data_IF_545237149435
#
_entry.id   IF_545237149435
#
_cell.length_a   1.000
_cell.length_b   1.000
_cell.length_c   1.000
_cell.angle_alpha   90.00
_cell.angle_beta   90.00
_cell.angle_gamma   90.00
#
_symmetry.space_group_name_H-M   'P 1'
#
loop_
_entity.id
_entity.type
_entity.pdbx_description
1 polymer ?
#
# COMPACT_ATOMS: atom_id res chain seq x y z
N UNK A 1 -31.15 6.58 32.79
CA UNK A 1 -30.85 6.80 32.06
C UNK A 1 -29.84 8.09 31.85
N UNK A 2 -29.97 9.36 32.48
CA UNK A 2 -28.31 10.50 32.58
C UNK A 2 -27.46 9.53 32.55
N UNK A 3 -27.28 8.46 33.41
CA UNK A 3 -25.55 7.82 33.67
C UNK A 3 -25.06 7.21 32.45
N UNK A 4 -25.78 6.15 31.70
CA UNK A 4 -25.83 5.97 30.76
C UNK A 4 -25.62 6.71 29.44
N UNK A 5 -26.06 7.79 29.17
CA UNK A 5 -25.65 8.84 28.32
C UNK A 5 -24.94 9.44 28.07
N UNK A 6 -24.36 9.95 29.95
CA UNK A 6 -22.76 10.43 30.13
C UNK A 6 -21.45 8.76 29.31
N UNK A 7 -22.17 8.03 29.47
CA UNK A 7 -21.17 7.15 29.60
C UNK A 7 -20.67 6.69 27.96
N UNK A 8 -22.10 6.68 27.24
CA UNK A 8 -22.31 6.62 25.66
C UNK A 8 -21.13 7.78 24.94
N UNK A 9 -21.43 8.87 25.69
CA UNK A 9 -21.19 10.90 25.36
C UNK A 9 -19.38 10.39 25.86
N UNK A 10 -18.99 9.98 27.01
CA UNK A 10 -17.01 9.71 26.94
C UNK A 10 -16.37 8.68 26.14
N UNK A 11 -17.66 7.25 25.83
CA UNK A 11 -16.75 6.48 25.04
C UNK A 11 -16.93 7.03 23.41
N UNK A 12 -18.11 7.87 23.18
CA UNK A 12 -18.08 8.26 21.97
C UNK A 12 -16.95 9.90 21.39
N UNK A 13 -16.64 10.45 22.23
CA UNK A 13 -15.87 11.18 22.52
C UNK A 13 -14.32 11.05 21.52
N UNK A 14 -14.26 12.11 20.16
CA UNK A 14 -13.04 11.62 19.84
C UNK A 14 -11.59 12.10 20.77
N UNK A 15 -11.00 10.28 21.06
CA UNK A 15 -9.56 10.55 21.66
C UNK A 15 -8.88 11.87 20.69
N UNK A 16 -7.25 12.10 21.54
CA UNK A 16 -6.79 13.06 21.03
C UNK A 16 -6.10 12.49 19.24
N UNK A 17 -6.47 11.32 18.67
CA UNK A 17 -5.86 11.26 17.47
C UNK A 17 -6.63 12.57 16.30
N UNK A 18 -5.52 13.18 15.55
CA UNK A 18 -6.14 14.05 14.34
C UNK A 18 -6.87 13.40 13.74
N UNK A 19 -8.12 14.27 13.51
CA UNK A 19 -9.38 13.85 12.47
C UNK A 19 -9.19 13.45 11.04
N UNK A 20 -7.27 13.98 10.72
CA UNK A 20 -6.91 13.28 9.52
C UNK A 20 -6.19 12.06 9.08
N UNK A 21 -5.88 11.29 10.67
CA UNK A 21 -5.59 10.07 10.52
C UNK A 21 -7.32 8.92 10.47
N UNK A 22 -8.01 9.24 11.28
CA UNK A 22 -9.23 8.89 10.89
C UNK A 22 -9.69 8.75 9.98
N UNK A 23 -9.72 9.75 9.18
CA UNK A 23 -10.31 10.46 7.47
C UNK A 23 -9.07 9.68 6.78
N UNK A 24 -8.04 9.68 6.93
CA UNK A 24 -6.48 8.93 5.70
C UNK A 24 -6.85 6.98 6.26
N UNK A 25 -7.70 6.69 7.09
CA UNK A 25 -7.86 5.57 7.43
C UNK A 25 -8.80 4.86 6.76
N UNK A 26 -9.92 5.53 7.03
CA UNK A 26 -11.09 5.30 6.75
C UNK A 26 -11.49 5.96 4.81
N UNK A 27 -10.28 6.41 4.26
CA UNK A 27 -10.24 6.68 2.51
C UNK A 27 -9.43 5.05 2.34
N UNK A 28 -8.47 4.74 2.78
CA UNK A 28 -7.42 3.64 2.73
C UNK A 28 -8.20 2.40 2.81
N UNK A 29 -9.45 2.12 3.30
CA UNK A 29 -10.58 0.87 3.56
C UNK A 29 -11.52 0.81 2.88
N UNK A 30 -11.71 2.07 2.17
CA UNK A 30 -12.74 2.39 0.98
C UNK A 30 -11.89 1.94 0.01
N UNK A 31 -10.62 2.15 0.00
CA UNK A 31 -10.09 2.34 -1.34
C UNK A 31 -10.07 0.43 -1.58
N UNK A 32 -9.66 -0.54 -0.66
CA UNK A 32 -9.40 -1.90 -0.45
C UNK A 32 -11.07 -2.22 -0.86
N UNK A 33 -12.05 -1.66 -0.15
CA UNK A 33 -13.39 -2.42 -0.29
C UNK A 33 -13.42 -1.97 -1.77
N UNK A 34 -13.58 -1.19 -2.51
CA UNK A 34 -13.41 -0.75 -3.86
C UNK A 34 -12.87 -1.43 -4.47
N UNK A 35 -11.69 -2.10 -4.20
CA UNK A 35 -10.80 -2.89 -5.26
C UNK A 35 -11.36 -4.61 -4.59
N UNK A 36 -12.09 -4.56 -3.87
CA UNK A 36 -12.93 -5.87 -3.38
C UNK A 36 -13.96 -6.03 -3.99
N UNK A 37 -14.69 -5.15 -4.67
CA UNK A 37 -16.19 -5.05 -4.95
C UNK A 37 -16.63 -4.68 -5.78
N UNK A 38 -16.46 -4.40 -7.27
CA UNK A 38 -16.87 -4.09 -8.54
C UNK A 38 -17.93 -3.27 -8.49
N UNK A 39 -18.05 -2.16 -8.94
CA UNK A 39 -18.99 -1.11 -9.29
C UNK A 39 -20.41 -1.11 -9.01
N UNK A 40 -20.86 -1.81 -7.57
CA UNK A 40 -21.80 -2.42 -6.85
C UNK A 40 -22.05 -1.22 -6.01
N UNK A 41 -21.30 -1.01 -5.17
CA UNK A 41 -20.93 -0.49 -3.67
C UNK A 41 -21.39 1.14 -3.82
N UNK A 42 -22.54 1.42 -3.11
CA UNK A 42 -23.34 2.43 -3.12
C UNK A 42 -22.03 3.19 -1.83
N UNK A 43 -22.44 4.92 -2.14
CA UNK A 43 -21.95 5.05 -0.73
C UNK A 43 -23.06 4.68 0.69
N UNK A 44 -24.39 4.82 0.51
CA UNK A 44 -25.08 4.55 1.82
C UNK A 44 -25.06 3.01 2.03
N UNK A 45 -24.78 2.13 1.05
CA UNK A 45 -24.38 0.56 1.64
C UNK A 45 -23.11 0.80 2.71
N UNK A 46 -22.24 1.55 2.09
CA UNK A 46 -21.02 1.48 3.04
C UNK A 46 -21.33 2.21 4.39
N UNK A 47 -22.26 3.83 4.49
CA UNK A 47 -22.55 4.06 5.38
C UNK A 47 -23.36 2.81 6.68
N UNK A 48 -23.96 2.35 5.78
CA UNK A 48 -25.02 1.56 6.49
C UNK A 48 -24.10 -0.20 7.19
N UNK A 49 -23.01 -0.25 6.24
CA UNK A 49 -21.64 -1.09 7.12
C UNK A 49 -21.36 -1.12 7.94
N UNK A 50 -20.67 0.28 8.15
CA UNK A 50 -20.32 1.17 8.92
C UNK A 50 -20.49 1.37 10.51
N UNK A 51 -21.91 2.04 10.31
CA UNK A 51 -22.69 2.24 11.16
C UNK A 51 -23.42 0.74 11.85
N UNK A 52 -23.26 -0.02 11.18
CA UNK A 52 -23.82 -1.45 11.53
C UNK A 52 -22.47 -2.26 12.50
N UNK A 53 -21.60 -1.80 11.82
CA UNK A 53 -19.72 -1.93 12.71
C UNK A 53 -19.70 -1.30 13.80
N UNK A 54 -20.34 -0.11 13.75
CA UNK A 54 -19.73 0.90 14.90
C UNK A 54 -20.54 0.14 16.25
N UNK A 55 -22.23 0.03 15.83
CA UNK A 55 -23.21 -0.48 16.80
C UNK A 55 -22.83 -1.79 17.55
N UNK A 56 -22.23 -2.68 17.14
CA UNK A 56 -21.80 -3.99 17.14
C UNK A 56 -20.47 -3.61 17.72
N UNK A 57 -19.46 -3.01 17.61
CA UNK A 57 -18.18 -2.43 18.34
C UNK A 57 -18.73 -1.60 19.79
N UNK A 58 -19.48 -0.91 19.60
CA UNK A 58 -19.88 -0.21 20.82
C UNK A 58 -20.84 -0.88 21.80
N UNK A 59 -21.07 -2.18 21.29
CA UNK A 59 -21.99 -2.64 22.19
C UNK A 59 -20.85 -3.77 22.81
N UNK A 60 -19.82 -3.91 22.29
CA UNK A 60 -18.74 -4.58 23.05
C UNK A 60 -18.12 -4.11 23.78
N UNK A 61 -17.55 -2.97 23.34
CA UNK A 61 -16.75 -1.49 23.90
C UNK A 61 -17.74 -1.70 25.27
N UNK A 62 -18.91 -1.11 25.55
CA UNK A 62 -20.32 -1.05 26.28
C UNK A 62 -19.97 -2.11 27.16
N UNK A 63 -20.29 -3.39 26.97
CA UNK A 63 -20.29 -4.78 27.31
C UNK A 63 -18.88 -4.97 28.27
N UNK A 64 -17.72 -4.12 28.09
CA UNK A 64 -16.05 -4.65 28.29
C UNK A 64 -16.62 -3.33 29.65
N UNK A 65 -16.98 -2.38 29.37
CA UNK A 65 -16.63 -0.89 30.10
C UNK A 65 -17.61 -0.75 30.98
N UNK A 66 -18.62 -1.50 31.32
CA UNK A 66 -20.40 -1.46 32.21
C UNK A 66 -19.76 -2.12 33.00
N UNK A 67 -19.06 -3.24 33.63
CA UNK A 67 -18.47 -3.39 35.09
C UNK A 67 -17.42 -2.63 35.18
N UNK A 68 -16.47 -1.21 35.09
CA UNK A 68 -15.83 -0.50 35.41
C UNK A 68 -16.18 0.57 35.55
N UNK A 69 -17.66 1.04 34.94
CA UNK A 69 -18.37 2.10 35.36
C UNK A 69 -19.11 2.63 36.76
N UNK A 70 -18.67 1.74 37.97
CA UNK A 70 -19.04 1.65 39.08
C UNK A 70 -18.16 2.38 39.44
N UNK A 71 -16.78 2.39 39.20
CA UNK A 71 -15.75 3.15 39.78
C UNK A 71 -15.93 4.47 39.06
N UNK A 72 -15.89 5.82 39.42
CA UNK A 72 -15.47 7.03 38.76
C UNK A 72 -14.00 7.18 38.65
N UNK A 73 -13.22 7.34 38.40
CA UNK A 73 -11.92 7.82 38.13
C UNK A 73 -10.57 7.33 37.17
N UNK A 74 -9.50 7.70 37.23
CA UNK A 74 -8.88 7.79 36.26
C UNK A 74 -8.26 6.29 35.31
N UNK A 75 -8.95 5.01 36.19
CA UNK A 75 -9.04 3.73 35.78
C UNK A 75 -10.29 4.13 34.42
N UNK A 76 -10.78 5.02 34.09
CA UNK A 76 -12.11 4.68 33.13
C UNK A 76 -11.45 5.33 31.62
N UNK A 77 -10.42 6.05 31.96
CA UNK A 77 -9.53 6.06 30.53
C UNK A 77 -8.84 5.73 30.38
N UNK A 78 -8.06 4.93 30.66
CA UNK A 78 -6.80 3.58 30.72
C UNK A 78 -7.96 2.55 30.33
N UNK A 79 -9.09 2.01 30.51
CA UNK A 79 -9.97 0.60 29.58
C UNK A 79 -10.59 1.53 28.71
N UNK A 80 -10.77 3.09 28.36
CA UNK A 80 -11.77 3.02 27.30
C UNK A 80 -10.68 2.65 26.03
N UNK A 81 -9.26 2.57 26.43
CA UNK A 81 -8.14 2.61 25.23
C UNK A 81 -7.97 1.11 24.90
N UNK A 82 -9.20 0.32 24.65
CA UNK A 82 -9.40 -1.12 24.15
C UNK A 82 -9.49 -1.23 23.20
N UNK A 83 -9.35 -2.25 22.36
CA UNK A 83 -9.17 -2.28 20.61
C UNK A 83 -11.10 -2.40 20.10
N UNK A 84 -11.86 -3.04 21.07
CA UNK A 84 -13.06 -2.75 20.81
C UNK A 84 -13.69 -1.22 20.81
N UNK A 85 -13.17 -0.34 21.38
CA UNK A 85 -13.67 0.84 21.69
C UNK A 85 -13.03 1.62 20.64
N UNK A 86 -11.84 1.60 19.94
CA UNK A 86 -10.55 1.95 19.21
C UNK A 86 -11.69 1.80 17.74
N UNK A 87 -11.97 0.54 17.52
CA UNK A 87 -12.76 0.31 16.73
C UNK A 87 -14.17 0.68 16.10
N UNK A 88 -14.61 0.64 17.66
CA UNK A 88 -16.19 1.96 17.83
C UNK A 88 -15.97 3.10 16.99
N UNK A 89 -14.93 3.91 17.60
CA UNK A 89 -14.72 5.00 17.06
C UNK A 89 -14.33 5.07 15.74
N UNK A 90 -13.63 4.68 15.31
CA UNK A 90 -13.14 4.58 13.75
C UNK A 90 -14.68 4.51 13.01
N UNK A 91 -15.27 3.10 13.13
CA UNK A 91 -16.33 3.19 12.37
C UNK A 91 -17.21 4.26 12.49
N UNK A 92 -17.46 4.55 13.64
CA UNK A 92 -18.80 5.84 14.07
C UNK A 92 -18.42 7.14 13.21
N UNK A 93 -16.91 7.22 13.27
CA UNK A 93 -16.53 8.60 12.01
C UNK A 93 -16.79 8.03 10.59
N UNK A 94 -16.54 6.87 10.55
CA UNK A 94 -16.68 6.64 9.24
C UNK A 94 -17.93 6.36 8.73
N UNK A 95 -18.61 6.14 9.40
CA UNK A 95 -19.95 5.84 9.43
C UNK A 95 -20.52 7.15 8.50
N UNK A 96 -20.07 8.77 9.86
CA UNK A 96 -20.53 10.02 10.01
C UNK A 96 -20.02 10.52 8.52
N UNK A 97 -18.48 10.08 8.08
CA UNK A 97 -18.07 10.50 7.10
C UNK A 97 -18.69 9.94 5.22
N UNK A 98 -19.35 9.04 5.55
CA UNK A 98 -20.02 8.24 4.50
C UNK A 98 -21.40 8.47 4.16
N UNK A 99 -22.25 8.76 5.66
CA UNK A 99 -23.62 10.00 5.92
C UNK A 99 -23.56 11.02 5.54
N UNK A 100 -22.45 11.54 5.69
CA UNK A 100 -22.21 13.22 5.13
C UNK A 100 -22.29 13.83 3.62
N UNK A 101 -21.19 12.21 3.28
CA UNK A 101 -21.42 11.89 1.33
C UNK A 101 -22.35 11.18 0.62
N UNK A 102 -23.14 10.74 1.46
CA UNK A 102 -24.59 10.85 1.08
C UNK A 102 -26.07 11.74 0.96
N UNK A 103 -25.62 12.44 1.68
CA UNK A 103 -26.58 13.33 2.12
C UNK A 103 -25.78 14.36 1.30
N UNK A 104 -25.09 15.01 1.04
CA UNK A 104 -24.19 15.69 -0.09
C UNK A 104 -24.13 14.82 -1.15
N UNK A 105 -24.28 13.94 -1.67
CA UNK A 105 -23.92 13.23 -2.92
C UNK A 105 -25.63 12.62 -3.44
N UNK A 106 -26.55 12.98 -3.60
CA UNK A 106 -27.73 12.69 -4.30
C UNK A 106 -27.39 12.26 -5.83
N UNK A 107 -27.19 11.08 -5.95
CA UNK A 107 -27.03 10.33 -7.38
C UNK A 107 -25.74 10.17 -8.13
N UNK A 108 -24.71 11.32 -7.93
CA UNK A 108 -23.43 11.06 -8.60
C UNK A 108 -21.74 10.60 -8.31
N UNK A 109 -21.24 10.13 -9.11
CA UNK A 109 -20.14 9.66 -8.50
C UNK A 109 -19.29 10.63 -7.60
N UNK A 110 -18.45 10.54 -6.21
CA UNK A 110 -18.53 11.12 -5.42
C UNK A 110 -17.45 12.35 -5.55
N UNK A 111 -16.47 11.72 -6.69
CA UNK A 111 -15.14 12.34 -7.15
C UNK A 111 -15.45 13.39 -7.90
N UNK A 112 -16.42 13.81 -9.09
CA UNK A 112 -16.93 14.96 -9.49
C UNK A 112 -17.05 15.85 -8.52
N UNK A 113 -17.86 15.70 -7.82
CA UNK A 113 -18.29 16.57 -6.36
C UNK A 113 -17.48 17.16 -5.47
N UNK A 114 -16.44 16.94 -5.35
CA UNK A 114 -15.06 16.60 -4.29
C UNK A 114 -14.34 17.69 -5.28
N UNK A 115 -14.33 17.81 -6.62
CA UNK A 115 -13.56 18.52 -7.88
C UNK A 115 -14.34 19.66 -7.86
N UNK A 116 -15.65 20.17 -7.85
CA UNK A 116 -15.85 21.39 -7.97
C UNK A 116 -15.87 22.37 -6.62
N UNK A 117 -15.81 21.72 -5.64
CA UNK A 117 -16.05 22.53 -4.81
C UNK A 117 -14.53 22.20 -3.93
N UNK A 118 -13.47 21.68 -4.08
CA UNK A 118 -12.18 22.61 -3.57
C UNK A 118 -12.34 24.07 -4.44
N UNK A 119 -12.48 24.23 -5.83
CA UNK A 119 -12.29 25.17 -6.65
C UNK A 119 -13.21 26.64 -6.25
N UNK A 120 -13.90 26.46 -5.12
CA UNK A 120 -15.12 27.38 -4.43
C UNK A 120 -14.72 28.45 -3.34
N UNK A 121 -13.54 27.29 -2.66
CA UNK A 121 -12.76 27.91 -1.28
C UNK A 121 -11.48 28.64 -1.49
N UNK A 122 -11.11 28.47 -2.71
CA UNK A 122 -10.11 29.11 -3.40
C UNK A 122 -10.40 30.75 -3.01
N UNK A 123 -11.22 31.10 -3.43
CA UNK A 123 -12.08 32.82 -3.27
C UNK A 123 -11.38 32.80 -1.83
N UNK A 124 -11.59 32.66 -0.46
CA UNK A 124 -11.69 33.36 0.73
C UNK A 124 -10.14 32.60 1.81
N UNK A 125 -9.44 32.14 0.84
CA UNK A 125 -7.89 32.01 1.78
C UNK A 125 -6.58 32.34 1.52
N UNK A 126 -7.03 34.44 1.18
CA UNK A 126 -5.62 35.50 0.52
C UNK A 126 -4.81 35.72 2.06
N UNK A 127 -4.53 34.95 3.20
CA UNK A 127 -4.10 35.63 4.34
C UNK A 127 -3.10 34.34 5.82
N UNK A 128 -3.28 33.42 4.98
CA UNK A 128 -1.97 32.71 5.54
C UNK A 128 -0.86 32.14 4.37
N UNK A 129 -0.11 32.52 4.43
CA UNK A 129 1.09 32.90 3.14
C UNK A 129 2.28 32.23 3.47
N UNK A 130 2.65 31.80 4.87
CA UNK A 130 4.06 30.80 4.94
C UNK A 130 4.18 29.29 5.37
N UNK A 131 2.77 28.73 4.98
CA UNK A 131 3.46 27.32 5.64
C UNK A 131 2.56 26.37 4.16
N UNK A 132 2.62 27.51 3.14
CA UNK A 132 2.29 26.26 1.35
C UNK A 132 3.00 25.97 0.73
N UNK A 133 3.95 25.69 0.99
CA UNK A 133 5.44 25.12 0.25
C UNK A 133 4.13 23.30 -0.30
N UNK A 134 3.30 22.76 0.96
CA UNK A 134 3.52 21.17 0.75
C UNK A 134 1.99 21.42 -0.10
N UNK A 135 0.82 22.29 0.15
CA UNK A 135 -0.68 22.09 0.23
C UNK A 135 -0.16 22.86 -1.60
N UNK A 136 1.14 23.51 -1.99
CA UNK A 136 0.90 24.32 -3.45
C UNK A 136 1.20 23.45 -4.40
N UNK A 137 2.10 21.74 -3.94
CA UNK A 137 1.94 21.33 -4.89
C UNK A 137 0.84 20.04 -5.04
N UNK A 138 -0.01 19.86 -4.14
CA UNK A 138 -0.72 18.89 -4.10
C UNK A 138 -2.54 19.90 -4.94
N UNK A 139 -1.97 21.31 -5.38
CA UNK A 139 -3.08 21.79 -6.09
C UNK A 139 -2.99 21.81 -7.14
N UNK A 140 -1.86 22.01 -7.63
CA UNK A 140 -1.30 22.09 -9.46
C UNK A 140 -1.63 20.26 -10.33
N UNK A 141 -1.41 19.39 -9.31
CA UNK A 141 -2.08 17.74 -9.85
C UNK A 141 -2.86 18.60 -10.69
N UNK A 142 -4.52 19.23 -11.12
CA UNK A 142 -5.25 19.05 -11.65
C UNK A 142 -4.98 20.26 -13.01
N UNK A 143 -4.13 21.21 -13.15
CA UNK A 143 -3.71 22.05 -13.92
C UNK A 143 -2.68 21.66 -15.15
N UNK A 144 -3.41 21.26 -16.32
CA UNK A 144 -1.84 20.83 -17.56
C UNK A 144 -0.90 21.93 -18.20
N UNK A 145 0.34 21.69 -17.67
CA UNK A 145 1.63 22.75 -17.88
C UNK A 145 1.13 22.82 -19.92
N UNK A 146 0.60 23.79 -20.21
CA UNK A 146 0.78 24.07 -22.00
C UNK A 146 1.82 24.26 -22.63
N UNK A 147 3.09 23.82 -21.78
CA UNK A 147 4.38 24.10 -22.34
C UNK A 147 5.11 22.93 -21.66
N UNK A 148 4.96 21.75 -21.88
CA UNK A 148 5.94 20.87 -21.22
C UNK A 148 7.50 20.64 -22.09
N UNK A 149 8.78 20.68 -21.46
CA UNK A 149 9.85 20.81 -21.70
C UNK A 149 10.67 19.94 -21.03
N UNK A 150 10.54 19.05 -19.98
CA UNK A 150 10.84 18.25 -19.15
C UNK A 150 10.40 16.96 -19.01
N UNK A 151 10.94 16.01 -18.66
CA UNK A 151 10.79 14.57 -18.69
C UNK A 151 9.19 15.10 -17.41
N UNK A 152 9.78 15.71 -16.24
CA UNK A 152 8.55 16.16 -15.15
C UNK A 152 7.51 16.52 -15.57
N UNK A 153 7.55 17.41 -16.50
CA UNK A 153 6.31 18.35 -17.22
C UNK A 153 5.54 17.29 -17.97
N UNK A 154 6.09 16.03 -18.25
CA UNK A 154 5.79 15.43 -19.41
C UNK A 154 4.68 14.85 -18.66
N UNK A 155 5.78 14.05 -17.49
CA UNK A 155 5.41 12.61 -16.38
C UNK A 155 4.07 13.80 -16.19
N UNK A 156 3.93 15.00 -15.36
CA UNK A 156 2.60 15.54 -14.89
C UNK A 156 1.48 15.40 -15.56
N UNK A 157 1.85 15.91 -17.02
CA UNK A 157 0.35 15.84 -17.83
C UNK A 157 -0.34 14.53 -17.96
N UNK A 158 1.07 13.30 -18.49
CA UNK A 158 0.70 12.07 -18.58
C UNK A 158 -0.20 11.53 -17.80
N UNK A 159 -0.13 11.81 -16.03
CA UNK A 159 -0.81 11.42 -15.07
C UNK A 159 -2.39 12.03 -14.39
N UNK A 160 -1.63 13.50 -14.86
CA UNK A 160 -3.34 14.11 -14.77
C UNK A 160 -4.20 13.51 -16.05
N UNK A 161 -3.91 13.26 -17.63
CA UNK A 161 -4.83 12.87 -18.32
C UNK A 161 -4.90 11.25 -18.02
N UNK A 162 -4.49 10.55 -17.61
CA UNK A 162 -4.55 9.25 -17.18
C UNK A 162 -5.33 9.04 -16.24
N UNK A 163 -4.94 9.72 -15.02
CA UNK A 163 -5.43 9.28 -13.74
C UNK A 163 -7.12 10.23 -13.59
N UNK A 164 -7.05 11.57 -13.80
CA UNK A 164 -7.99 12.19 -13.46
C UNK A 164 -9.09 12.97 -14.38
N UNK A 165 -8.83 12.80 -16.16
CA UNK A 165 -9.41 12.71 -16.87
C UNK A 165 -10.01 11.70 -17.69
N UNK A 166 -8.82 10.54 -17.70
CA UNK A 166 -9.56 9.23 -18.45
C UNK A 166 -9.21 9.28 -19.86
N UNK A 167 -8.15 10.41 -20.24
CA UNK A 167 -8.00 10.73 -21.41
C UNK A 167 -6.98 9.79 -21.93
N UNK A 168 -6.79 8.54 -22.23
CA UNK A 168 -5.93 7.64 -22.59
C UNK A 168 -4.60 8.16 -23.67
N UNK A 169 -5.31 9.04 -24.63
CA UNK A 169 -4.92 9.04 -25.61
C UNK A 169 -3.78 10.15 -25.36
N UNK A 170 -4.71 11.46 -25.05
CA UNK A 170 -3.69 12.58 -24.75
C UNK A 170 -1.97 12.12 -23.64
N UNK A 171 -2.61 11.43 -22.74
CA UNK A 171 -1.69 10.65 -21.62
C UNK A 171 -0.71 9.82 -22.14
N UNK A 172 -0.60 9.27 -23.13
CA UNK A 172 0.01 8.70 -24.23
C UNK A 172 0.96 9.31 -24.85
N UNK A 173 0.52 10.50 -25.59
CA UNK A 173 1.59 11.24 -26.38
C UNK A 173 2.07 11.91 -25.22
N UNK A 174 1.81 12.54 -24.50
CA UNK A 174 2.81 12.93 -23.08
C UNK A 174 3.49 11.95 -22.58
N UNK A 175 3.16 10.22 -22.50
CA UNK A 175 4.46 9.78 -21.69
C UNK A 175 5.33 9.01 -23.39
N UNK A 176 5.56 8.99 -24.29
CA UNK A 176 5.86 9.00 -25.76
C UNK A 176 7.24 10.36 -25.43
N UNK A 177 6.39 11.50 -25.34
CA UNK A 177 7.29 12.51 -25.30
C UNK A 177 8.12 12.81 -23.94
N UNK A 178 7.78 12.22 -23.02
CA UNK A 178 8.77 12.36 -21.67
C UNK A 178 9.43 11.35 -21.60
N UNK A 179 9.66 10.67 -22.71
CA UNK A 179 10.96 9.94 -23.45
C UNK A 179 11.77 10.03 -24.42
N UNK A 180 10.95 11.24 -24.86
CA UNK A 180 11.98 11.57 -26.03
C UNK A 180 13.52 11.86 -26.50
N UNK A 181 14.25 11.24 -26.38
CA UNK A 181 15.77 11.60 -26.32
C UNK A 181 16.20 11.54 -24.79
N UNK A 182 15.70 11.02 -23.77
CA UNK A 182 16.14 11.34 -22.28
C UNK A 182 15.75 10.11 -21.53
N UNK A 183 16.35 9.36 -21.18
CA UNK A 183 15.67 8.42 -19.59
C UNK A 183 15.74 9.04 -18.13
N UNK A 184 14.90 8.77 -18.01
CA UNK A 184 14.31 10.01 -16.57
C UNK A 184 14.80 8.80 -15.35
N UNK A 185 15.13 7.31 -15.43
CA UNK A 185 15.63 6.49 -14.78
C UNK A 185 14.83 6.48 -13.40
N UNK A 186 13.40 7.40 -13.56
CA UNK A 186 12.12 6.72 -12.53
C UNK A 186 11.35 5.94 -12.72
N UNK A 187 11.10 5.17 -11.23
CA UNK A 187 10.31 3.73 -11.55
C UNK A 187 8.55 4.38 -12.26
N UNK A 188 8.52 5.59 -11.38
CA UNK A 188 6.92 5.90 -11.53
C UNK A 188 6.64 6.68 -12.75
N UNK A 189 7.67 6.75 -13.35
CA UNK A 189 7.83 7.10 -15.17
C UNK A 189 7.59 5.78 -16.05
N UNK A 190 8.49 4.75 -15.77
CA UNK A 190 7.98 3.60 -16.70
C UNK A 190 6.94 2.71 -16.32
N UNK A 191 6.33 3.33 -14.95
CA UNK A 191 4.89 1.94 -14.55
C UNK A 191 4.07 2.79 -15.42
N UNK A 192 4.18 4.62 -14.91
CA UNK A 192 3.05 5.51 -15.79
C UNK A 192 3.51 5.07 -17.54
N UNK A 193 3.78 5.09 -17.92
CA UNK A 193 4.08 4.73 -19.63
C UNK A 193 3.97 3.30 -20.01
N UNK A 194 4.01 2.61 -18.86
CA UNK A 194 3.10 0.83 -19.13
C UNK A 194 1.72 1.07 -19.30
N UNK A 195 1.06 1.84 -18.50
CA UNK A 195 -0.37 2.19 -17.46
C UNK A 195 -0.93 3.00 -18.80
N UNK A 196 -0.36 3.75 -19.30
CA UNK A 196 -1.11 4.38 -20.07
C UNK A 196 -1.13 3.90 -21.94
N UNK A 197 -0.13 3.37 -22.11
CA UNK A 197 0.43 2.33 -23.36
C UNK A 197 -0.46 1.52 -23.31
N UNK A 198 -1.20 0.90 -22.30
CA UNK A 198 -1.78 -0.45 -21.66
C UNK A 198 -3.65 0.33 -22.27
N UNK A 199 -3.87 1.31 -21.43
CA UNK A 199 -4.73 1.94 -21.77
C UNK A 199 -5.39 2.55 -23.31
N UNK A 200 -4.05 3.41 -24.01
CA UNK A 200 -4.20 3.51 -25.21
C UNK A 200 -4.17 2.53 -26.71
N UNK A 201 -3.12 1.91 -25.92
CA UNK A 201 -2.64 0.56 -27.66
C UNK A 201 -3.19 -0.93 -26.99
N UNK A 202 -3.89 -1.13 -26.01
CA UNK A 202 -3.76 -2.73 -25.18
C UNK A 202 -2.27 -2.96 -24.88
N UNK A 203 -2.47 -4.07 -23.70
CA UNK A 203 -0.94 -4.51 -22.91
C UNK A 203 -0.54 -5.29 -23.76
N UNK A 204 -0.74 -5.96 -25.30
CA UNK A 204 0.20 -6.64 -26.09
C UNK A 204 1.05 -5.83 -26.67
N UNK A 205 0.57 -4.83 -27.29
CA UNK A 205 1.10 -3.54 -28.10
C UNK A 205 1.81 -2.72 -26.60
N UNK A 206 1.31 -2.45 -25.90
CA UNK A 206 2.10 -1.58 -24.66
C UNK A 206 3.54 -2.63 -23.83
N UNK A 207 3.29 -3.58 -24.18
CA UNK A 207 4.88 -4.20 -23.74
C UNK A 207 5.84 -4.61 -24.60
N UNK A 208 5.44 -4.59 -26.32
CA UNK A 208 6.17 -4.72 -27.20
C UNK A 208 6.49 -3.06 -27.24
N UNK A 209 6.39 -1.63 -27.18
CA UNK A 209 6.42 -0.50 -27.06
C UNK A 209 7.67 -0.45 -25.79
N UNK A 210 7.11 -1.02 -24.81
CA UNK A 210 7.96 -1.49 -23.59
C UNK A 210 9.47 -1.57 -23.76
N UNK A 211 9.34 -2.87 -24.36
CA UNK A 211 10.66 -3.62 -24.69
C UNK A 211 11.68 -2.83 -25.37
N UNK A 212 11.17 -2.41 -26.73
CA UNK A 212 11.59 -1.52 -27.66
C UNK A 212 12.65 0.41 -26.82
N UNK A 213 11.66 0.21 -26.29
CA UNK A 213 11.71 1.46 -25.34
C UNK A 213 12.82 1.29 -24.28
N UNK A 214 12.94 0.39 -23.31
CA UNK A 214 13.83 -0.41 -22.58
C UNK A 214 15.29 -0.95 -23.17
N UNK A 215 15.12 -1.10 -24.54
CA UNK A 215 16.83 -1.51 -25.38
C UNK A 215 16.47 -0.43 -26.02
N UNK A 216 16.45 1.09 -26.25
CA UNK A 216 16.63 2.20 -26.71
C UNK A 216 17.18 2.79 -25.95
N UNK A 217 17.08 3.20 -24.81
CA UNK A 217 16.96 3.76 -24.15
C UNK A 217 18.08 3.59 -23.01
N UNK A 218 18.00 2.03 -22.66
CA UNK A 218 18.82 1.71 -21.71
C UNK A 218 18.17 1.91 -19.93
N UNK A 219 17.41 2.96 -19.90
CA UNK A 219 16.30 3.14 -18.73
C UNK A 219 16.41 1.74 -17.66
N UNK A 220 16.83 1.51 -16.59
CA UNK A 220 16.70 0.07 -16.08
C UNK A 220 15.61 0.08 -15.11
N UNK A 221 14.54 1.07 -14.97
CA UNK A 221 13.08 1.47 -14.43
C UNK A 221 12.39 0.77 -15.62
N UNK A 222 12.48 0.73 -17.09
CA UNK A 222 11.61 0.07 -18.23
C UNK A 222 11.58 -1.47 -17.70
N UNK A 223 12.55 -1.77 -17.63
CA UNK A 223 13.29 -3.42 -17.42
C UNK A 223 12.55 -3.98 -15.75
N UNK A 224 12.41 -2.74 -14.93
CA UNK A 224 11.43 -3.34 -13.62
C UNK A 224 10.13 -3.45 -14.32
N UNK A 225 9.65 -2.65 -14.89
CA UNK A 225 8.34 -2.83 -15.72
C UNK A 225 8.07 -3.59 -16.35
N UNK A 226 8.74 -3.99 -16.94
CA UNK A 226 8.82 -5.34 -18.15
C UNK A 226 9.34 -6.55 -17.11
N UNK A 227 10.06 -6.65 -16.24
CA UNK A 227 9.56 -8.45 -15.55
C UNK A 227 8.45 -7.64 -14.35
N UNK A 228 7.83 -6.87 -13.92
CA UNK A 228 6.53 -7.15 -13.41
C UNK A 228 5.14 -7.41 -14.58
N UNK A 229 4.89 -6.87 -15.60
CA UNK A 229 4.08 -7.62 -16.97
C UNK A 229 4.59 -8.82 -17.39
N UNK A 230 5.91 -9.54 -16.95
CA UNK A 230 5.88 -10.99 -17.46
C UNK A 230 5.25 -11.88 -16.88
N UNK A 231 4.90 -12.40 -17.53
CA UNK A 231 3.80 -13.95 -17.08
C UNK A 231 4.49 -15.17 -16.74
N UNK A 232 5.60 -15.31 -17.02
CA UNK A 232 6.34 -16.51 -17.24
C UNK A 232 7.23 -16.45 -15.90
N UNK A 233 7.54 -17.28 -15.42
CA UNK A 233 8.25 -17.28 -13.97
C UNK A 233 9.56 -16.99 -14.58
N UNK A 234 10.05 -17.95 -15.30
CA UNK A 234 11.56 -18.29 -15.70
C UNK A 234 12.01 -16.97 -16.80
N UNK A 235 11.34 -16.60 -17.72
CA UNK A 235 11.93 -15.59 -18.43
C UNK A 235 11.61 -14.27 -17.23
N UNK A 236 10.86 -14.62 -16.26
CA UNK A 236 10.70 -12.89 -15.17
C UNK A 236 12.11 -12.83 -14.91
N UNK A 237 12.64 -14.29 -14.05
CA UNK A 237 13.97 -14.58 -13.32
C UNK A 237 15.20 -13.81 -14.73
N UNK A 238 15.24 -14.20 -15.65
CA UNK A 238 15.81 -13.45 -16.57
C UNK A 238 15.90 -12.36 -16.92
N UNK A 239 15.09 -11.47 -17.01
CA UNK A 239 15.08 -10.26 -17.03
C UNK A 239 15.78 -9.25 -15.48
N UNK A 240 15.12 -10.24 -14.29
CA UNK A 240 15.55 -9.41 -13.46
C UNK A 240 17.28 -9.94 -13.22
N UNK A 241 17.84 -11.15 -13.46
CA UNK A 241 19.02 -11.41 -13.55
C UNK A 241 19.80 -10.28 -14.03
N UNK A 242 19.16 -9.99 -15.99
CA UNK A 242 20.16 -9.47 -17.11
C UNK A 242 19.80 -7.41 -16.34
N UNK A 243 19.20 -7.46 -15.44
CA UNK A 243 19.01 -5.95 -14.97
C UNK A 243 19.71 -5.75 -13.81
N UNK A 244 20.03 -7.25 -12.62
CA UNK A 244 21.44 -6.65 -11.56
C UNK A 244 22.65 -6.23 -12.43
N UNK A 245 22.79 -7.36 -13.66
CA UNK A 245 24.18 -7.38 -14.25
C UNK A 245 24.60 -5.87 -14.96
N UNK A 246 23.29 -5.52 -15.88
CA UNK A 246 23.42 -4.13 -16.65
C UNK A 246 23.22 -2.88 -15.28
N UNK A 247 22.08 -2.75 -14.32
CA UNK A 247 22.39 -1.67 -13.16
C UNK A 247 22.53 -2.00 -12.08
N UNK A 248 23.37 -2.42 -11.49
CA UNK A 248 23.99 -3.15 -10.29
C UNK A 248 23.66 -1.96 -9.04
N UNK A 249 23.79 -0.41 -9.42
CA UNK A 249 23.53 0.11 -8.44
C UNK A 249 21.99 0.89 -8.59
N UNK A 250 21.36 0.08 -9.25
CA UNK A 250 19.94 0.69 -9.35
C UNK A 250 18.70 -0.38 -8.52
N UNK A 251 18.53 0.36 -7.20
CA UNK A 251 17.96 -0.45 -5.79
C UNK A 251 16.52 -1.52 -6.38
N UNK A 252 15.89 -1.27 -7.39
CA UNK A 252 15.21 -1.72 -7.65
C UNK A 252 15.37 -2.94 -8.79
N UNK A 253 16.92 -2.80 -8.78
CA UNK A 253 17.05 -4.51 -9.59
C UNK A 253 17.44 -5.66 -8.40
N UNK A 254 17.42 -5.12 -6.98
CA UNK A 254 17.58 -6.47 -6.43
C UNK A 254 16.32 -6.54 -5.80
N UNK A 255 15.10 -5.57 -5.76
CA UNK A 255 14.02 -5.66 -4.25
C UNK A 255 12.98 -4.88 -5.30
N UNK A 256 11.71 -5.22 -5.54
CA UNK A 256 10.22 -4.75 -6.05
C UNK A 256 9.32 -5.45 -5.79
N UNK A 257 8.75 -4.53 -4.80
CA UNK A 257 7.40 -4.93 -3.78
C UNK A 257 6.45 -5.39 -5.19
N UNK A 258 6.30 -4.87 -6.35
CA UNK A 258 5.26 -5.09 -7.34
C UNK A 258 5.68 -6.17 -7.68
N UNK A 259 6.38 -6.71 -8.06
CA UNK A 259 6.91 -7.90 -8.85
C UNK A 259 6.52 -9.27 -8.12
N UNK A 260 5.52 -10.09 -9.41
CA UNK A 260 5.25 -11.14 -8.76
C UNK A 260 6.36 -11.92 -8.44
N UNK A 261 6.58 -12.63 -7.02
CA UNK A 261 7.42 -13.63 -7.02
C UNK A 261 6.77 -15.13 -7.33
N UNK A 262 7.17 -16.17 -7.39
CA UNK A 262 7.23 -17.31 -7.84
C UNK A 262 6.86 -18.16 -6.77
N UNK A 263 5.64 -18.33 -6.37
CA UNK A 263 5.45 -19.09 -4.98
C UNK A 263 6.06 -20.65 -5.77
N UNK A 264 7.09 -21.27 -5.30
CA UNK A 264 7.03 -22.68 -5.28
C UNK A 264 6.81 -23.16 -4.17
N UNK A 265 6.09 -24.43 -4.25
CA UNK A 265 5.44 -25.38 -3.75
C UNK A 265 6.71 -26.34 -3.52
N UNK A 266 7.73 -26.12 -2.47
CA UNK A 266 8.79 -27.24 -2.53
C UNK A 266 8.43 -28.50 -1.81
N UNK A 267 8.68 -29.74 -2.57
CA UNK A 267 8.69 -31.18 -2.47
C UNK A 267 9.31 -31.10 -0.31
N UNK A 268 9.14 -32.27 0.13
CA UNK A 268 8.97 -32.54 1.53
C UNK A 268 10.81 -32.86 1.81
N UNK A 269 11.43 -33.13 0.86
CA UNK A 269 12.66 -33.83 0.33
C UNK A 269 14.11 -32.84 1.46
N UNK A 270 14.80 -33.61 1.87
CA UNK A 270 16.32 -32.31 2.76
C UNK A 270 16.20 -31.36 0.98
N UNK A 271 16.13 -31.79 0.38
CA UNK A 271 17.06 -31.15 -1.17
C UNK A 271 15.92 -29.54 -1.31
N UNK A 272 15.06 -29.83 -1.13
CA UNK A 272 13.42 -29.43 -1.91
C UNK A 272 13.77 -28.11 -0.42
N UNK A 273 13.99 -28.34 0.71
CA UNK A 273 14.35 -27.80 1.80
C UNK A 273 15.36 -26.63 1.88
N UNK A 274 16.22 -27.48 1.15
CA UNK A 274 18.07 -26.47 1.13
C UNK A 274 17.70 -25.49 -0.05
N UNK A 275 16.89 -25.99 -1.00
CA UNK A 275 16.51 -24.95 -1.99
C UNK A 275 15.67 -23.59 -1.81
N UNK A 276 15.17 -24.24 -0.72
CA UNK A 276 13.70 -23.15 -0.31
C UNK A 276 14.93 -21.91 0.44
N UNK A 277 15.96 -22.57 1.54
CA UNK A 277 16.60 -21.82 2.40
C UNK A 277 17.68 -21.26 1.63
N UNK A 278 18.23 -21.56 -0.24
CA UNK A 278 19.03 -20.78 -0.63
C UNK A 278 18.46 -19.59 -1.44
N UNK A 279 17.10 -19.79 -1.57
CA UNK A 279 16.08 -19.07 -2.11
C UNK A 279 15.98 -17.72 -0.86
N UNK A 280 15.72 -18.64 0.10
CA UNK A 280 15.31 -17.11 1.67
C UNK A 280 17.10 -16.61 1.68
N UNK A 281 18.03 -17.07 1.40
CA UNK A 281 18.77 -16.54 1.24
C UNK A 281 19.44 -15.18 0.22
N UNK A 282 19.18 -15.77 -0.74
CA UNK A 282 19.24 -14.84 -1.91
C UNK A 282 17.90 -13.41 -2.01
N UNK A 283 16.99 -13.46 -1.29
CA UNK A 283 15.94 -12.41 -1.10
C UNK A 283 16.55 -11.95 0.42
N UNK A 284 16.61 -12.13 1.45
CA UNK A 284 17.32 -11.18 2.28
C UNK A 284 18.22 -10.62 1.84
N UNK A 285 19.50 -11.53 1.61
CA UNK A 285 20.67 -10.37 0.07
C UNK A 285 20.05 -9.18 -0.73
N UNK A 286 19.15 -9.04 -1.38
CA UNK A 286 18.26 -8.49 -2.72
C UNK A 286 18.16 -7.38 -1.31
N UNK A 287 17.11 -8.07 -0.43
CA UNK A 287 16.36 -6.20 0.42
C UNK A 287 17.55 -5.86 0.81
N UNK A 288 18.24 -6.38 1.67
CA UNK A 288 19.16 -5.63 2.49
C UNK A 288 20.01 -4.63 1.35
N UNK A 289 20.32 -5.33 -0.16
CA UNK A 289 21.30 -4.29 -1.43
C UNK A 289 20.06 -3.28 -1.36
N UNK A 290 19.08 -3.59 -1.20
CA UNK A 290 17.85 -2.62 -1.59
C UNK A 290 18.11 -1.27 -0.92
N UNK A 291 17.74 -2.01 0.60
CA UNK A 291 17.90 -0.58 1.66
C UNK A 291 18.98 0.27 1.60
N UNK A 292 20.25 -0.46 1.32
CA UNK A 292 21.31 0.52 0.76
C UNK A 292 21.51 0.99 -0.23
N UNK A 293 20.73 0.75 -1.14
CA UNK A 293 20.96 1.84 -2.64
C UNK A 293 19.64 3.04 -2.74
N UNK A 294 18.81 2.30 -2.01
CA UNK A 294 17.66 3.28 -2.10
C UNK A 294 17.70 4.33 -1.20
N UNK A 295 18.00 3.70 0.35
CA UNK A 295 18.56 5.01 1.35
C UNK A 295 19.92 5.54 1.09
N UNK A 296 20.31 5.75 0.28
CA UNK A 296 21.43 6.30 -0.03
C UNK A 296 21.16 7.53 -0.62
N UNK A 297 19.93 7.60 -1.38
CA UNK A 297 19.71 8.69 -2.01
C UNK A 297 17.98 9.02 -1.36
N UNK A 298 17.47 10.55 -1.70
CA UNK A 298 16.39 10.98 -1.49
C UNK A 298 15.62 10.10 -2.03
N UNK A 299 14.12 10.10 -2.35
CA UNK A 299 12.95 9.47 -2.55
C UNK A 299 12.71 10.13 -3.80
N UNK A 300 12.79 11.14 -4.22
CA UNK A 300 12.58 12.26 -5.46
C UNK A 300 13.94 12.06 -6.46
N UNK A 301 15.68 11.35 -5.98
CA UNK A 301 16.03 10.70 -7.42
C UNK A 301 15.32 9.28 -7.89
N UNK A 302 14.82 8.56 -7.43
CA UNK A 302 14.22 7.63 -7.76
C UNK A 302 12.70 7.76 -8.04
N UNK A 303 11.69 8.60 -7.87
CA UNK A 303 10.43 8.78 -8.49
C UNK A 303 10.47 10.86 -9.16
N UNK A 304 9.52 10.91 -9.89
CA UNK A 304 8.80 11.81 -9.79
C UNK A 304 8.21 12.21 -8.98
N UNK A 305 6.90 11.84 -8.20
CA UNK A 305 6.07 11.60 -7.06
C UNK A 305 6.42 11.27 -6.14
N UNK A 306 7.52 11.06 -5.28
CA UNK A 306 8.01 10.41 -3.82
C UNK A 306 6.63 10.38 -3.29
N UNK A 307 6.15 11.34 -2.84
CA UNK A 307 4.79 11.37 -1.77
C UNK A 307 3.82 10.21 -1.76
N UNK A 308 3.77 9.64 -3.10
CA UNK A 308 2.81 8.35 -3.31
C UNK A 308 3.54 7.53 -3.33
N UNK A 309 4.87 7.67 -3.22
CA UNK A 309 5.60 6.17 -2.23
C UNK A 309 5.30 6.21 -0.70
N UNK A 310 4.98 4.37 0.06
CA UNK A 310 5.39 4.41 1.06
C UNK A 310 6.79 4.49 1.57
N UNK A 311 6.54 4.41 2.44
CA UNK A 311 8.38 3.57 3.20
C UNK A 311 8.59 2.44 3.10
N UNK A 312 9.36 2.86 1.98
CA UNK A 312 9.53 1.57 0.99
C UNK A 312 11.06 1.08 2.01
N UNK A 313 11.99 1.73 2.10
CA UNK A 313 12.97 0.68 3.55
C UNK A 313 11.92 0.28 4.35
N UNK A 314 11.34 1.11 5.41
CA UNK A 314 10.52 0.26 6.44
C UNK A 314 10.20 -0.97 5.76
N UNK A 315 9.48 -1.30 4.77
CA UNK A 315 8.52 -2.14 3.88
C UNK A 315 9.97 -3.54 3.71
N UNK A 316 10.64 -2.76 3.09
CA UNK A 316 11.93 -3.99 2.97
C UNK A 316 12.08 -4.38 3.85
N UNK A 317 12.55 -3.69 5.19
CA UNK A 317 13.37 -4.23 6.84
C UNK A 317 12.44 -4.98 7.19
N UNK A 318 11.08 -4.81 7.18
CA UNK A 318 9.69 -5.63 7.81
C UNK A 318 10.22 -6.82 7.58
N UNK A 319 9.55 -7.26 5.75
CA UNK A 319 10.13 -8.13 5.00
C UNK A 319 11.36 -8.85 5.32
N UNK A 320 12.51 -8.54 5.01
CA UNK A 320 13.88 -9.15 5.61
C UNK A 320 13.96 -9.92 6.87
N UNK A 321 12.73 -8.69 7.84
CA UNK A 321 12.85 -9.12 9.23
C UNK A 321 11.97 -11.18 8.81
N UNK A 322 10.96 -10.94 8.83
CA UNK A 322 9.81 -11.63 8.52
C UNK A 322 10.70 -13.23 7.79
N UNK A 323 11.88 -12.70 6.36
CA UNK A 323 12.54 -13.84 5.93
C UNK A 323 13.57 -14.45 6.55
N UNK A 324 13.96 -13.50 7.30
CA UNK A 324 14.91 -14.37 8.20
C UNK A 324 14.75 -15.00 9.52
N UNK A 325 13.66 -14.54 9.99
CA UNK A 325 12.54 -15.81 11.16
C UNK A 325 12.39 -16.92 10.16
N UNK A 326 11.70 -17.05 8.93
CA UNK A 326 11.58 -18.38 8.12
C UNK A 326 12.32 -18.70 7.78
N UNK A 327 13.71 -18.17 7.09
CA UNK A 327 15.20 -18.81 7.37
C UNK A 327 15.66 -19.83 8.46
N UNK A 328 15.49 -19.09 9.41
CA UNK A 328 15.56 -19.80 11.00
C UNK A 328 14.76 -20.95 11.27
N UNK A 329 13.77 -20.62 11.23
CA UNK A 329 12.82 -22.38 10.78
C UNK A 329 13.52 -23.44 9.94
N UNK A 330 13.79 -22.99 9.01
CA UNK A 330 14.26 -24.03 7.65
C UNK A 330 15.78 -24.40 8.53
N UNK A 331 16.57 -24.00 9.11
CA UNK A 331 17.99 -24.23 9.79
C UNK A 331 17.19 -25.19 10.86
N UNK A 332 16.07 -24.66 11.55
CA UNK A 332 16.31 -26.19 12.69
C UNK A 332 15.75 -27.59 12.03
N UNK A 333 14.54 -27.22 10.80
CA UNK A 333 14.64 -28.45 9.98
C UNK A 333 15.72 -29.16 9.14
N UNK A 334 16.78 -28.21 8.85
CA UNK A 334 17.86 -29.09 8.01
C UNK A 334 18.60 -29.29 9.04
N UNK A 335 18.98 -29.51 10.57
CA UNK A 335 19.70 -29.76 11.45
C UNK A 335 19.24 -31.02 12.03
N UNK A 336 17.72 -31.24 11.72
CA UNK A 336 16.76 -32.22 12.32
C UNK A 336 16.32 -32.14 13.66
N UNK A 337 16.78 -30.68 14.14
CA UNK A 337 16.07 -30.06 15.68
C UNK A 337 14.29 -30.22 15.84
N UNK A 338 13.70 -30.13 15.37
CA UNK A 338 12.80 -30.36 14.96
C UNK A 338 11.84 -31.73 15.16
N UNK A 339 12.81 -32.40 14.39
CA UNK A 339 12.38 -34.20 14.30
C UNK A 339 12.95 -34.44 16.13
N UNK A 340 13.76 -34.35 16.45
CA UNK A 340 14.41 -34.02 17.86
C UNK A 340 13.43 -33.69 18.63
N UNK A 341 12.91 -32.47 18.88
CA UNK A 341 11.63 -31.67 19.67
C UNK A 341 10.67 -33.16 19.77
N UNK A 342 10.22 -33.30 18.50
CA UNK A 342 8.61 -33.85 17.98
C UNK A 342 9.16 -35.47 18.83
N UNK A 343 10.12 -36.06 18.66
CA UNK A 343 10.52 -37.34 19.38
C UNK A 343 10.74 -36.78 20.72
N UNK A 344 11.23 -36.27 21.60
CA UNK A 344 11.33 -35.99 22.66
C UNK A 344 9.69 -35.56 23.48
N UNK A 345 8.88 -35.09 23.06
CA UNK A 345 7.30 -34.38 23.13
C UNK A 345 6.77 -35.83 23.24
N UNK A 346 6.66 -36.59 22.03
CA UNK A 346 6.10 -37.64 21.57
C UNK A 346 6.54 -38.96 22.82
N UNK A 347 7.96 -38.96 23.11
CA UNK A 347 8.33 -39.94 24.41
C UNK A 347 7.92 -39.11 25.96
N UNK A 348 7.44 -37.78 25.95
CA UNK A 348 6.76 -37.36 27.04
C UNK A 348 5.87 -37.65 27.40
N UNK A 349 4.71 -37.66 26.37
CA UNK A 349 3.51 -37.56 26.14
C UNK A 349 3.38 -39.19 26.29
N UNK A 350 4.02 -40.20 25.52
CA UNK A 350 3.54 -41.43 26.25
C UNK A 350 3.93 -41.69 27.62
N UNK A 351 4.81 -41.34 28.08
CA UNK A 351 5.53 -41.27 29.54
C UNK A 351 4.72 -40.50 30.62
N UNK A 352 3.82 -39.95 30.25
CA UNK A 352 2.96 -39.14 31.39
C UNK A 352 1.27 -39.81 30.90
N UNK A 353 1.07 -40.69 29.68
CA UNK A 353 -0.14 -41.52 29.78
C UNK A 353 0.04 -42.79 29.92
N UNK A 354 1.29 -43.04 30.30
CA UNK A 354 1.40 -44.73 31.20
C UNK A 354 1.54 -44.21 32.81
N UNK A 355 1.59 -43.05 33.03
CA UNK A 355 1.75 -42.76 34.73
C UNK A 355 0.45 -42.43 34.98
N UNK A 356 -0.49 -42.05 34.12
CA UNK A 356 -2.10 -42.03 34.34
C UNK A 356 -2.79 -42.97 34.34
N UNK A 357 -2.11 -44.36 34.19
CA UNK A 357 -2.89 -45.49 34.34
C UNK A 357 -2.24 -46.49 35.22
#
# INVERSE_FOLDING_TARGET
MARQAKLLWQVVRPGQKPVSEAIAGSVGVAGDLANMVTDSVQAWMLAALFAGGAAVALYFCLKQVQPAAVAEGPDLDEKIKCLPCDIGHFMTLSAAVFSILWMIGGGGSGIEAIGQRLGVIEQKLDVVAEDVGDIRDASQINIPIKRPKTAADHYHNAFLFHQLRGDSQTAWTEAQAMYAGTAPRKLDAAQLYYDVASAALGQAQALAKLRELAASTGDPSLTVVLARAETDPARRQEIVAGLQAQAPDYPFSWWDPMRPEAASAPGFSRRDIQQVADKLDSQIAGLVKFRELYGAQPASHWFFRPNFQGNLVDMAGQMETSLKGTRGTYDQILSGEVARKAREDAKRQFEEARAAR
#
